data_IF_681909677019
#
_entry.id   IF_681909677019
#
_cell.length_a   1.000
_cell.length_b   1.000
_cell.length_c   1.000
_cell.angle_alpha   90.00
_cell.angle_beta   90.00
_cell.angle_gamma   90.00
#
_symmetry.space_group_name_H-M   'P 1'
#
loop_
_entity.id
_entity.type
_entity.pdbx_description
1 polymer ?
#
# COMPACT_ATOMS: atom_id res chain seq x y z
N UNK A 1 13.10 39.18 -20.10
CA UNK A 1 12.10 38.77 -18.61
C UNK A 1 12.01 37.65 -19.40
N UNK A 2 13.30 36.35 -18.54
CA UNK A 2 12.86 35.06 -18.85
C UNK A 2 11.82 34.49 -17.79
N UNK A 3 10.94 34.39 -18.69
CA UNK A 3 9.19 33.62 -17.63
C UNK A 3 10.41 31.81 -18.06
N UNK A 4 11.47 31.10 -17.18
CA UNK A 4 11.05 30.43 -16.65
C UNK A 4 10.62 29.29 -15.43
N UNK A 5 9.96 28.56 -15.40
CA UNK A 5 9.36 27.53 -14.83
C UNK A 5 7.90 27.64 -14.40
N UNK A 6 7.16 27.13 -15.54
CA UNK A 6 5.83 25.90 -15.27
C UNK A 6 6.97 24.70 -15.45
N UNK A 7 7.85 24.28 -14.06
CA UNK A 7 7.62 23.28 -14.10
C UNK A 7 6.56 22.19 -13.62
N UNK A 8 6.14 21.52 -14.48
CA UNK A 8 5.02 20.70 -14.76
C UNK A 8 5.74 19.45 -14.41
N UNK A 9 5.10 18.93 -12.77
CA UNK A 9 5.79 18.05 -12.06
C UNK A 9 4.71 16.74 -12.76
N UNK A 10 4.29 16.69 -13.96
CA UNK A 10 3.65 15.41 -14.69
C UNK A 10 5.30 14.89 -15.09
N UNK A 11 5.53 13.89 -14.43
CA UNK A 11 6.62 13.06 -14.93
C UNK A 11 8.01 13.05 -14.51
N UNK A 12 8.50 13.75 -13.85
CA UNK A 12 10.06 13.30 -13.26
C UNK A 12 9.93 11.75 -12.39
N UNK A 13 10.11 11.10 -13.03
CA UNK A 13 10.60 9.91 -12.48
C UNK A 13 11.67 9.80 -11.83
N UNK A 14 11.24 9.73 -10.21
CA UNK A 14 12.78 9.15 -9.45
C UNK A 14 13.42 8.59 -10.25
N UNK A 15 14.71 8.41 -10.08
CA UNK A 15 15.52 7.04 -10.64
C UNK A 15 14.94 5.86 -9.29
N UNK A 16 14.94 6.64 -8.12
CA UNK A 16 14.91 5.71 -7.20
C UNK A 16 13.72 5.02 -7.01
N UNK A 17 12.16 5.83 -7.50
CA UNK A 17 11.42 4.58 -7.52
C UNK A 17 10.81 4.74 -9.48
N UNK A 18 10.82 4.23 -10.24
CA UNK A 18 10.73 4.37 -11.35
C UNK A 18 9.14 3.44 -11.82
N UNK A 19 8.81 2.88 -10.63
CA UNK A 19 7.16 2.37 -11.21
C UNK A 19 6.32 3.76 -10.27
N UNK A 20 6.76 4.67 -9.93
CA UNK A 20 5.68 5.42 -9.08
C UNK A 20 5.14 6.80 -9.95
N UNK A 21 4.57 6.66 -10.86
CA UNK A 21 4.14 7.48 -11.80
C UNK A 21 3.14 8.29 -10.87
N UNK A 22 2.40 9.43 -11.54
CA UNK A 22 1.66 10.08 -10.86
C UNK A 22 0.00 9.32 -11.26
N UNK A 23 0.03 8.96 -11.90
CA UNK A 23 -1.32 7.78 -12.64
C UNK A 23 -1.49 6.62 -12.18
N UNK A 24 -0.23 6.07 -11.80
CA UNK A 24 -0.27 4.73 -10.74
C UNK A 24 -0.21 5.43 -9.31
N UNK A 25 -0.07 6.38 -8.95
CA UNK A 25 -0.05 7.33 -7.73
C UNK A 25 -1.28 6.88 -6.99
N UNK A 26 -2.11 7.45 -7.94
CA UNK A 26 -3.84 8.52 -8.14
C UNK A 26 -4.38 6.95 -7.74
N UNK A 27 -4.03 6.09 -8.86
CA UNK A 27 -4.94 4.63 -8.83
C UNK A 27 -4.37 4.01 -7.68
N UNK A 28 -3.61 4.02 -7.07
CA UNK A 28 -3.39 3.30 -5.99
C UNK A 28 -3.88 4.00 -4.72
N UNK A 29 -4.03 5.44 -4.42
CA UNK A 29 -4.47 6.00 -3.18
C UNK A 29 -6.19 5.84 -3.06
N UNK A 30 -6.78 5.53 -4.36
CA UNK A 30 -7.94 5.33 -4.54
C UNK A 30 -8.46 4.13 -4.32
N UNK A 31 -7.64 2.82 -4.52
CA UNK A 31 -7.18 1.62 -4.51
C UNK A 31 -7.46 1.78 -2.32
N UNK A 32 -6.33 2.58 -1.85
CA UNK A 32 -6.14 2.32 -0.28
C UNK A 32 -7.24 2.60 0.41
N UNK A 33 -8.08 3.51 -0.08
CA UNK A 33 -9.27 4.23 0.64
C UNK A 33 -9.89 3.07 1.36
N UNK A 34 -10.14 1.80 0.45
CA UNK A 34 -11.38 0.52 0.56
C UNK A 34 -10.63 -0.05 1.19
N UNK A 35 -10.86 -0.25 2.36
CA UNK A 35 -9.85 -1.66 3.12
C UNK A 35 -9.98 -2.88 2.69
N UNK A 36 -9.06 -3.84 2.65
CA UNK A 36 -9.68 -5.36 2.55
C UNK A 36 -10.18 -6.00 3.76
N UNK A 37 -11.17 -7.12 2.81
CA UNK A 37 -11.93 -7.74 4.02
C UNK A 37 -11.52 -8.09 4.53
N UNK A 38 -11.83 -8.46 6.33
CA UNK A 38 -10.80 -9.35 6.92
C UNK A 38 -12.30 -10.76 7.42
N UNK A 39 -12.97 -10.86 7.05
CA UNK A 39 -13.71 -12.41 7.35
C UNK A 39 -13.41 -13.21 6.50
N UNK A 40 -12.32 -14.43 7.12
CA UNK A 40 -12.07 -15.21 6.33
C UNK A 40 -13.28 -16.16 5.84
N UNK A 41 -12.87 -16.35 4.25
CA UNK A 41 -13.54 -17.42 3.18
C UNK A 41 -13.03 -18.75 3.95
N UNK A 42 -13.97 -19.75 3.98
CA UNK A 42 -14.49 -21.37 4.07
C UNK A 42 -13.55 -21.98 3.37
N UNK A 43 -13.67 -21.74 1.67
CA UNK A 43 -12.50 -22.15 0.88
C UNK A 43 -11.14 -21.80 1.55
N UNK A 44 -10.07 -22.97 1.58
CA UNK A 44 -8.77 -22.28 1.69
C UNK A 44 -8.03 -21.83 0.93
N UNK A 45 -8.33 -22.27 -0.29
CA UNK A 45 -7.27 -21.53 -1.49
C UNK A 45 -7.73 -20.20 -1.32
N UNK A 46 -9.01 -20.01 -1.24
CA UNK A 46 -9.46 -18.22 -1.87
C UNK A 46 -9.11 -17.74 -0.72
N UNK A 47 -9.12 -18.67 0.59
CA UNK A 47 -8.39 -17.46 2.05
C UNK A 47 -7.20 -17.19 1.85
N UNK A 48 -6.21 -18.17 1.48
CA UNK A 48 -4.46 -18.07 0.91
C UNK A 48 -4.16 -16.78 0.14
N UNK A 49 -5.59 -17.23 -0.83
CA UNK A 49 -5.27 -15.95 -2.01
C UNK A 49 -5.45 -14.56 -1.49
N UNK A 50 -6.77 -14.55 -0.59
CA UNK A 50 -6.82 -12.85 0.31
C UNK A 50 -5.35 -12.50 1.49
N UNK A 51 -5.07 -13.94 1.58
CA UNK A 51 -3.72 -13.24 2.69
C UNK A 51 -2.97 -12.70 2.05
N UNK A 52 -2.58 -13.07 0.89
CA UNK A 52 -1.47 -12.52 0.43
C UNK A 52 -1.49 -11.27 -0.54
N UNK A 53 -3.00 -10.87 -0.70
CA UNK A 53 -3.36 -9.78 -1.39
C UNK A 53 -3.39 -8.80 0.26
N UNK A 54 -3.35 -9.36 1.42
CA UNK A 54 -3.06 -8.42 2.60
C UNK A 54 -1.96 -8.01 2.80
N UNK A 55 -0.79 -8.99 2.62
CA UNK A 55 0.73 -8.96 2.45
C UNK A 55 0.92 -7.69 1.25
N UNK A 56 0.47 -8.09 0.23
CA UNK A 56 0.94 -7.10 -0.82
C UNK A 56 0.55 -5.53 -0.60
N UNK A 57 -0.38 -5.47 -0.44
CA UNK A 57 -0.83 -4.01 -0.06
C UNK A 57 -0.36 -3.26 1.06
N UNK A 58 0.24 -3.95 2.50
CA UNK A 58 0.97 -3.80 3.38
C UNK A 58 2.39 -3.08 2.79
N UNK A 59 2.84 -4.08 1.49
CA UNK A 59 4.51 -3.55 1.43
C UNK A 59 3.80 -2.58 0.25
N UNK A 60 3.00 -2.11 -1.19
CA UNK A 60 2.90 -1.13 -1.26
C UNK A 60 2.47 0.07 -0.80
N UNK A 61 1.90 0.25 0.44
CA UNK A 61 1.80 1.01 1.27
C UNK A 61 3.02 1.37 2.07
N UNK A 62 3.68 0.45 2.10
CA UNK A 62 5.43 0.94 2.83
C UNK A 62 6.30 1.62 1.69
N UNK A 63 5.59 1.43 0.78
CA UNK A 63 6.85 1.68 -0.35
C UNK A 63 6.09 3.85 -1.11
N UNK A 64 4.87 3.62 -0.58
CA UNK A 64 4.08 5.25 -0.94
C UNK A 64 4.82 5.71 0.24
N UNK A 65 4.89 5.62 1.55
CA UNK A 65 5.67 6.22 2.49
C UNK A 65 7.13 6.71 1.81
N UNK A 66 8.00 5.46 1.85
CA UNK A 66 9.31 5.61 1.42
C UNK A 66 9.56 7.05 0.37
N UNK A 67 8.59 6.61 -0.75
CA UNK A 67 8.40 7.52 -1.75
C UNK A 67 8.46 8.82 -1.39
N UNK A 68 7.15 9.46 -0.68
CA UNK A 68 7.04 10.14 0.65
C UNK A 68 8.38 11.17 1.54
N UNK A 69 8.58 9.80 2.21
CA UNK A 69 9.40 10.86 3.13
C UNK A 69 10.83 11.07 2.33
N UNK A 70 11.20 10.06 1.20
CA UNK A 70 12.64 10.51 -0.10
C UNK A 70 12.02 12.40 -0.26
N UNK A 71 11.25 12.25 -1.29
CA UNK A 71 10.51 13.52 -1.77
C UNK A 71 10.29 14.82 -0.69
N UNK A 72 9.78 14.70 0.39
CA UNK A 72 10.01 16.17 1.53
C UNK A 72 11.05 15.79 1.70
N UNK A 73 12.47 15.32 1.92
CA UNK A 73 13.32 15.89 2.17
C UNK A 73 14.56 16.48 0.76
N UNK A 74 13.56 16.41 -0.48
CA UNK A 74 14.15 17.21 -1.37
C UNK A 74 13.52 18.75 -1.72
N UNK A 75 12.20 18.76 -1.57
CA UNK A 75 11.89 19.90 -1.98
C UNK A 75 10.70 20.28 -0.32
N UNK A 76 10.93 21.24 0.00
CA UNK A 76 9.72 22.28 0.91
C UNK A 76 9.01 22.91 0.28
N UNK A 77 9.32 23.30 -0.88
CA UNK A 77 8.52 24.42 -2.17
C UNK A 77 7.45 23.33 -3.07
N UNK A 78 7.64 21.49 -2.98
CA UNK A 78 7.19 21.17 -4.13
C UNK A 78 6.49 20.24 -3.04
N UNK A 79 5.67 20.41 -1.87
CA UNK A 79 5.25 19.84 -1.43
C UNK A 79 3.41 18.64 -2.63
N UNK A 80 4.37 17.58 -3.16
CA UNK A 80 3.62 17.06 -3.89
C UNK A 80 2.50 16.81 -3.40
N UNK A 81 0.83 17.31 -4.06
CA UNK A 81 -0.41 17.20 -3.92
C UNK A 81 -1.33 15.47 -4.15
N UNK A 82 -0.04 15.20 -2.80
CA UNK A 82 -0.61 13.46 -3.17
C UNK A 82 -0.66 13.13 -1.52
N UNK A 83 -1.46 12.75 -0.95
CA UNK A 83 -2.29 13.45 0.28
C UNK A 83 -1.43 13.42 1.59
N UNK A 84 -1.56 13.95 2.84
CA UNK A 84 -0.43 13.93 3.80
C UNK A 84 0.34 12.74 4.24
N UNK A 85 1.86 12.71 4.43
CA UNK A 85 2.39 11.43 5.20
C UNK A 85 1.35 10.77 6.11
N UNK A 86 0.67 11.67 6.91
CA UNK A 86 -0.55 10.61 7.96
C UNK A 86 -1.30 10.02 7.22
N UNK A 87 -1.73 10.19 6.18
CA UNK A 87 -2.69 9.05 5.36
C UNK A 87 -2.17 8.23 5.31
N UNK A 88 -1.09 7.79 4.55
CA UNK A 88 -0.26 6.36 3.92
C UNK A 88 -0.10 6.18 5.76
N UNK A 89 0.38 6.45 6.44
CA UNK A 89 0.57 5.70 8.87
C UNK A 89 -1.08 4.95 8.78
N UNK A 90 -1.92 6.31 8.43
CA UNK A 90 -3.46 5.76 9.01
C UNK A 90 -3.57 4.32 8.50
N UNK A 91 -3.08 4.41 7.16
CA UNK A 91 -3.74 3.38 6.17
C UNK A 91 -3.00 2.25 6.32
N UNK A 92 -1.32 2.32 6.91
CA UNK A 92 -0.30 1.31 6.99
C UNK A 92 -0.68 0.60 8.70
N UNK A 93 -1.22 1.72 9.87
CA UNK A 93 -1.99 0.50 10.98
C UNK A 93 -2.87 0.44 10.70
N UNK A 94 -4.10 0.50 10.11
CA UNK A 94 -5.09 -0.32 9.38
C UNK A 94 -4.86 -1.82 8.84
N UNK A 95 -4.60 -1.55 7.75
CA UNK A 95 -4.02 -2.99 7.03
C UNK A 95 -2.84 -3.65 8.03
N UNK A 96 -2.48 -3.38 8.70
CA UNK A 96 -1.60 -4.09 9.61
C UNK A 96 -2.65 -4.58 10.61
N UNK A 97 -3.51 -3.73 11.26
CA UNK A 97 -4.39 -4.69 12.57
C UNK A 97 -5.37 -5.78 11.20
N UNK A 98 -5.71 -5.49 10.09
CA UNK A 98 -6.65 -5.97 9.35
C UNK A 98 -5.83 -7.16 8.68
N UNK A 99 -4.97 -7.34 8.98
CA UNK A 99 -3.65 -8.34 8.18
C UNK A 99 -3.86 -9.58 9.79
N UNK A 100 -3.97 -8.83 10.63
CA UNK A 100 -3.33 -9.79 12.10
C UNK A 100 -4.63 -10.32 12.34
N UNK A 101 -5.82 -9.75 12.24
CA UNK A 101 -7.16 -10.29 12.41
C UNK A 101 -7.34 -11.04 11.13
N UNK A 102 -7.34 -10.92 9.93
CA UNK A 102 -7.80 -12.26 9.01
C UNK A 102 -6.78 -12.92 8.99
N UNK A 103 -5.56 -13.30 9.55
CA UNK A 103 -4.95 -14.33 9.62
C UNK A 103 -4.93 -14.97 10.61
N UNK A 104 -5.26 -14.45 12.01
CA UNK A 104 -6.02 -15.25 13.23
C UNK A 104 -6.77 -15.85 12.66
N UNK A 105 -8.09 -15.73 12.20
CA UNK A 105 -9.62 -15.96 11.46
C UNK A 105 -9.35 -17.65 11.06
N UNK A 106 -8.38 -16.56 9.46
CA UNK A 106 -7.92 -17.68 8.85
C UNK A 106 -7.13 -18.99 9.41
N UNK A 107 -6.18 -18.78 10.39
CA UNK A 107 -5.84 -19.50 11.40
C UNK A 107 -6.90 -20.31 11.82
N UNK A 108 -8.34 -20.45 12.52
CA UNK A 108 -9.00 -20.30 13.09
C UNK A 108 -9.99 -21.38 12.28
N UNK A 109 -9.69 -20.71 11.32
CA UNK A 109 -11.19 -21.46 10.16
C UNK A 109 -10.75 -23.33 9.35
N UNK A 110 -9.16 -22.57 9.16
CA UNK A 110 -8.40 -23.73 7.89
C UNK A 110 -6.98 -24.66 9.18
N UNK A 111 -6.85 -24.47 10.08
CA UNK A 111 -6.32 -25.09 11.52
C UNK A 111 -5.31 -26.45 10.92
N UNK A 112 -6.72 -27.38 10.57
CA UNK A 112 -6.59 -28.64 9.93
C UNK A 112 -5.82 -28.34 8.40
N UNK A 113 -6.29 -28.00 7.43
CA UNK A 113 -5.85 -27.33 6.56
C UNK A 113 -4.00 -27.21 6.37
N UNK A 114 -4.04 -26.10 7.07
CA UNK A 114 -2.81 -25.97 7.63
C UNK A 114 -1.92 -26.89 8.12
N UNK A 115 -2.14 -27.44 9.11
CA UNK A 115 -1.39 -28.67 9.55
C UNK A 115 -0.65 -29.46 8.39
N UNK A 116 -1.86 -30.20 7.54
CA UNK A 116 -1.95 -31.12 6.88
C UNK A 116 -0.44 -30.60 5.50
N UNK A 117 -0.25 -29.24 5.12
CA UNK A 117 0.44 -28.84 4.61
C UNK A 117 2.21 -29.14 5.20
N UNK A 118 2.19 -28.56 5.90
CA UNK A 118 3.48 -28.44 7.01
C UNK A 118 3.62 -29.93 7.31
N UNK A 119 3.19 -31.49 7.05
CA UNK A 119 3.94 -32.67 7.21
C UNK A 119 4.09 -32.99 5.57
#
# INVERSE_FOLDING_TARGET
MASALQVSDEGKLSVAFPDMSWEYRVRKTKEFHTPIDTAAPSDFKTAQTLLDLHNKRRVDVEKFICFYNARRAVSTENAIAAGPSQFYKAIRERDINNFKLYAADMYRIHRKAIRKQHK
#
